data_IF_015262247234
#
_entry.id   IF_015262247234
#
_cell.length_a   1.000
_cell.length_b   1.000
_cell.length_c   1.000
_cell.angle_alpha   90.00
_cell.angle_beta   90.00
_cell.angle_gamma   90.00
#
_symmetry.space_group_name_H-M   'P 1'
#
loop_
_entity.id
_entity.type
_entity.pdbx_description
1 polymer ?
#
# COMPACT_ATOMS: atom_id res chain seq x y z
N UNK A 1 -14.03 13.40 16.39
CA UNK A 1 -14.88 12.79 17.29
C UNK A 1 -14.44 11.41 16.88
N UNK A 2 -13.98 10.34 17.67
CA UNK A 2 -14.53 8.77 18.16
C UNK A 2 -13.72 8.09 18.67
N UNK A 3 -13.91 7.24 19.63
CA UNK A 3 -12.45 6.06 20.15
C UNK A 3 -13.01 4.54 20.10
N UNK A 4 -12.17 3.24 20.11
CA UNK A 4 -12.52 2.78 20.43
C UNK A 4 -11.95 1.59 20.92
N UNK A 5 -12.35 0.09 21.38
CA UNK A 5 -11.28 -0.85 22.52
C UNK A 5 -10.58 -1.32 22.20
N UNK A 6 -8.86 -0.96 23.10
CA UNK A 6 -8.33 -2.49 23.27
C UNK A 6 -8.59 -4.25 23.32
N UNK A 7 -8.91 -4.69 22.57
CA UNK A 7 -9.01 -5.89 23.30
C UNK A 7 -8.03 -6.98 22.33
N UNK A 8 -7.28 -7.61 23.32
CA UNK A 8 -5.72 -9.30 23.27
C UNK A 8 -6.34 -10.08 23.09
N UNK A 9 -7.43 -11.11 21.61
CA UNK A 9 -7.86 -12.12 21.84
C UNK A 9 -9.17 -12.44 22.04
N UNK A 10 -9.77 -11.24 22.38
CA UNK A 10 -11.14 -11.57 22.89
C UNK A 10 -12.06 -10.57 21.85
N UNK A 11 -13.42 -11.00 21.75
CA UNK A 11 -14.65 -10.37 20.69
C UNK A 11 -14.56 -8.80 21.66
N UNK A 12 -14.38 -7.64 20.92
CA UNK A 12 -14.33 -6.43 21.61
C UNK A 12 -15.83 -6.49 21.42
N UNK A 13 -16.39 -5.46 22.83
CA UNK A 13 -17.97 -5.02 23.01
C UNK A 13 -18.21 -3.87 22.39
N UNK A 14 -19.48 -3.98 22.12
CA UNK A 14 -19.72 -2.25 20.93
C UNK A 14 -19.28 -1.02 21.89
N UNK A 15 -19.01 -0.51 20.48
CA UNK A 15 -18.71 1.00 21.46
C UNK A 15 -19.40 2.15 21.95
N UNK A 16 -19.03 2.83 23.05
CA UNK A 16 -19.69 4.13 22.91
C UNK A 16 -18.81 5.49 22.53
N UNK A 17 -19.73 6.35 21.81
CA UNK A 17 -19.23 7.75 21.81
C UNK A 17 -18.47 8.17 22.91
N UNK A 18 -17.45 8.79 23.03
CA UNK A 18 -16.86 10.01 23.77
C UNK A 18 -16.05 11.11 23.20
N UNK A 19 -16.51 12.31 23.54
CA UNK A 19 -15.68 13.90 23.01
C UNK A 19 -14.48 14.05 24.33
N UNK A 20 -13.42 14.23 23.33
CA UNK A 20 -12.27 14.56 23.73
C UNK A 20 -11.22 15.67 23.21
N UNK A 21 -11.18 16.83 23.26
CA UNK A 21 -10.64 17.69 22.19
C UNK A 21 -9.56 17.31 22.07
N UNK A 22 -8.43 17.16 23.12
CA UNK A 22 -6.83 17.36 23.17
C UNK A 22 -6.58 15.71 21.99
N UNK A 23 -7.80 14.88 21.87
CA UNK A 23 -7.81 14.19 21.42
C UNK A 23 -7.51 14.14 20.09
N UNK A 24 -8.95 14.94 19.42
CA UNK A 24 -9.54 14.76 17.89
C UNK A 24 -8.25 15.59 17.05
N UNK A 25 -7.24 16.81 17.93
CA UNK A 25 -6.15 17.46 16.87
C UNK A 25 -4.74 15.72 16.85
N UNK A 26 -4.73 15.40 17.48
CA UNK A 26 -3.91 14.24 17.31
C UNK A 26 -4.38 13.05 16.51
N UNK A 27 -5.79 12.44 16.48
CA UNK A 27 -6.04 11.85 15.37
C UNK A 27 -6.05 12.27 13.93
N UNK A 28 -6.51 14.10 13.85
CA UNK A 28 -6.27 14.67 12.80
C UNK A 28 -4.92 14.50 12.09
N UNK A 29 -4.01 15.31 12.99
CA UNK A 29 -2.82 14.88 12.44
C UNK A 29 -2.41 13.91 12.16
N UNK A 30 -2.95 12.69 12.65
CA UNK A 30 -2.31 11.06 12.06
C UNK A 30 -3.39 10.59 10.36
N UNK A 31 -4.51 10.99 10.49
CA UNK A 31 -5.04 11.20 9.43
C UNK A 31 -4.38 11.58 8.15
N UNK A 32 -4.21 13.40 8.01
CA UNK A 32 -3.51 14.17 7.61
C UNK A 32 -2.26 13.53 7.02
N UNK A 33 -1.46 12.69 8.04
CA UNK A 33 -0.24 12.52 7.62
C UNK A 33 -0.38 11.49 6.58
N UNK A 34 -1.49 10.14 6.75
CA UNK A 34 -1.23 9.02 6.27
C UNK A 34 -2.09 9.64 4.68
N UNK A 35 -3.03 10.67 4.74
CA UNK A 35 -3.36 11.12 3.45
C UNK A 35 -2.07 12.15 2.67
N UNK A 36 -1.82 12.64 3.36
CA UNK A 36 -0.08 13.17 2.53
C UNK A 36 0.34 12.16 2.26
N UNK A 37 1.08 11.01 2.77
CA UNK A 37 1.62 10.02 2.32
C UNK A 37 1.35 9.62 1.22
N UNK A 38 -0.44 9.12 1.22
CA UNK A 38 -0.61 8.03 0.00
C UNK A 38 -1.16 9.00 -1.09
N UNK A 39 -0.61 10.27 -1.28
CA UNK A 39 -0.72 11.68 -2.50
C UNK A 39 0.94 11.71 -2.95
N UNK A 40 2.04 11.43 -1.85
CA UNK A 40 3.31 11.35 -2.71
C UNK A 40 3.54 11.04 -3.84
N UNK A 41 4.09 10.88 -5.08
CA UNK A 41 4.48 10.88 -5.92
C UNK A 41 4.98 9.32 -6.15
N UNK A 42 5.60 8.40 -5.27
CA UNK A 42 6.05 6.81 -4.98
C UNK A 42 4.97 6.04 -4.07
N UNK A 43 3.73 6.56 -4.00
CA UNK A 43 3.35 6.18 -2.73
C UNK A 43 2.13 5.03 -3.72
N UNK A 44 2.38 3.76 -3.14
CA UNK A 44 1.39 2.58 -3.72
C UNK A 44 -0.06 3.77 -4.37
N UNK A 45 -0.91 3.17 -5.03
CA UNK A 45 -2.08 3.55 -5.60
C UNK A 45 -3.20 3.09 -4.24
N UNK A 46 -4.21 4.24 -4.57
CA UNK A 46 -5.21 3.47 -3.45
C UNK A 46 -5.54 1.76 -3.81
N UNK A 47 -5.55 1.38 -2.46
CA UNK A 47 -5.92 -0.28 -2.12
C UNK A 47 -7.52 -0.65 -3.08
N UNK A 48 -8.00 -2.08 -3.59
CA UNK A 48 -9.58 -1.72 -4.45
C UNK A 48 -9.51 -2.90 -2.81
N UNK A 49 -10.96 -3.05 -2.24
CA UNK A 49 -12.05 -3.76 -1.64
C UNK A 49 -11.45 -5.08 -2.59
N UNK A 50 -11.72 -6.00 -2.34
CA UNK A 50 -12.14 -7.78 -2.42
C UNK A 50 -12.98 -7.20 -3.04
N UNK A 51 -13.88 -7.32 -2.33
CA UNK A 51 -15.61 -7.15 -2.68
C UNK A 51 -16.37 -6.44 -1.61
N UNK A 52 -17.46 -5.87 -2.30
CA UNK A 52 -18.73 -5.04 -1.58
C UNK A 52 -18.95 -5.34 -0.20
N UNK A 53 -18.49 -6.73 0.46
CA UNK A 53 -18.60 -6.92 1.48
C UNK A 53 -17.88 -5.88 2.66
N UNK A 54 -16.99 -6.43 2.16
CA UNK A 54 -15.30 -5.83 2.68
C UNK A 54 -15.33 -3.89 2.51
N UNK A 55 -15.94 -3.48 1.46
CA UNK A 55 -16.34 -2.20 1.27
C UNK A 55 -17.50 -1.91 2.37
N UNK A 56 -18.72 -2.32 2.62
CA UNK A 56 -19.41 -1.64 3.83
C UNK A 56 -19.75 -1.11 4.68
N UNK A 57 -18.52 -1.91 5.33
CA UNK A 57 -18.33 -1.20 7.03
C UNK A 57 -17.24 0.05 6.78
N UNK A 58 -16.86 0.51 5.78
CA UNK A 58 -15.80 1.67 5.45
C UNK A 58 -17.43 2.48 4.75
N UNK A 59 -18.19 2.16 4.36
CA UNK A 59 -18.85 3.37 4.32
C UNK A 59 -19.59 3.64 4.88
N UNK A 60 -19.97 2.90 5.81
CA UNK A 60 -20.83 2.82 7.07
C UNK A 60 -20.02 3.83 8.41
N UNK A 61 -18.52 4.30 8.29
CA UNK A 61 -17.85 4.62 9.14
C UNK A 61 -17.87 5.88 8.20
N UNK A 62 -18.13 6.05 6.70
CA UNK A 62 -18.06 7.58 6.51
C UNK A 62 -19.07 8.50 6.20
N UNK A 63 -20.30 7.30 5.71
CA UNK A 63 -21.56 8.47 5.79
C UNK A 63 -22.85 7.69 6.58
N UNK A 64 -22.25 6.87 7.57
CA UNK A 64 -23.40 6.14 8.27
C UNK A 64 -23.91 7.45 9.60
N UNK A 65 -25.00 7.17 10.34
CA UNK A 65 -24.80 7.47 11.60
C UNK A 65 -24.08 7.43 12.62
N UNK A 66 -24.47 7.54 13.89
CA UNK A 66 -24.02 7.51 15.08
C UNK A 66 -24.18 5.67 14.97
N UNK A 67 -25.19 4.99 15.11
CA UNK A 67 -25.12 3.88 15.33
C UNK A 67 -24.49 3.26 14.45
N UNK A 68 -24.82 2.92 13.19
CA UNK A 68 -23.95 2.88 11.79
C UNK A 68 -22.76 2.82 12.26
N UNK A 69 -22.12 4.14 12.04
CA UNK A 69 -20.87 3.96 12.41
C UNK A 69 -19.80 3.01 14.12
N UNK A 70 -20.73 3.05 14.85
CA UNK A 70 -20.26 1.82 16.09
C UNK A 70 -20.53 0.91 15.50
N UNK A 71 -21.49 0.35 14.65
CA UNK A 71 -21.68 -1.31 14.09
C UNK A 71 -20.76 -1.70 13.12
N UNK A 72 -20.11 -0.69 12.37
CA UNK A 72 -19.20 -0.75 11.36
C UNK A 72 -17.61 -0.49 12.06
N UNK A 73 -17.42 0.03 13.09
CA UNK A 73 -16.19 -0.08 13.66
C UNK A 73 -16.34 -0.91 14.53
N UNK A 74 -17.28 -2.00 15.37
CA UNK A 74 -17.49 -3.07 16.29
C UNK A 74 -16.69 -3.56 14.92
N UNK A 75 -17.73 -4.14 13.43
CA UNK A 75 -17.31 -4.93 12.70
C UNK A 75 -15.80 -5.33 12.40
N UNK A 76 -15.42 -3.74 11.75
CA UNK A 76 -13.69 -4.17 11.47
C UNK A 76 -12.78 -4.35 12.84
N UNK A 77 -13.19 -3.77 13.48
CA UNK A 77 -12.14 -4.49 14.99
C UNK A 77 -12.15 -6.13 15.33
N UNK A 78 -13.58 -6.33 14.96
CA UNK A 78 -13.83 -8.13 14.86
C UNK A 78 -12.71 -8.56 13.83
N UNK A 79 -12.94 -7.83 12.73
CA UNK A 79 -12.47 -8.64 11.70
C UNK A 79 -10.11 -8.63 11.85
N UNK A 80 -9.78 -7.31 12.46
CA UNK A 80 -8.63 -7.59 12.69
C UNK A 80 -8.28 -8.41 13.75
N UNK A 81 -9.19 -8.13 14.84
CA UNK A 81 -8.79 -9.27 16.17
C UNK A 81 -8.73 -10.48 15.78
N UNK A 82 -9.69 -11.23 14.86
CA UNK A 82 -9.63 -12.45 14.37
C UNK A 82 -8.60 -12.79 13.19
N UNK A 83 -7.75 -11.98 12.38
CA UNK A 83 -6.79 -11.98 12.10
C UNK A 83 -5.46 -11.64 12.75
N UNK A 84 -5.13 -11.27 13.55
CA UNK A 84 -4.17 -10.97 14.86
C UNK A 84 -3.64 -12.67 15.37
N UNK A 85 -2.66 -13.05 15.10
CA UNK A 85 -1.99 -14.31 15.47
C UNK A 85 -1.50 -14.24 16.70
N UNK A 86 -1.57 -13.19 17.88
CA UNK A 86 -1.15 -13.19 19.43
C UNK A 86 0.35 -13.03 18.83
N UNK A 87 1.34 -12.67 18.04
CA UNK A 87 2.35 -12.80 18.07
C UNK A 87 2.63 -11.21 17.41
N UNK A 88 1.31 -10.28 17.10
CA UNK A 88 1.53 -8.79 17.12
C UNK A 88 1.02 -8.08 18.03
N UNK A 89 2.31 -7.38 18.09
CA UNK A 89 2.11 -6.26 19.62
C UNK A 89 0.95 -5.90 20.11
N UNK A 90 0.53 -5.57 20.83
CA UNK A 90 -0.63 -5.16 21.48
C UNK A 90 -0.73 -3.75 21.04
N UNK A 91 -1.63 -2.87 20.53
CA UNK A 91 -2.07 -1.53 19.80
C UNK A 91 -3.72 -1.28 20.32
N UNK A 92 -3.48 -0.02 19.76
CA UNK A 92 -5.05 0.73 20.05
C UNK A 92 -5.66 0.88 18.52
N UNK A 93 -7.10 0.28 18.26
CA UNK A 93 -7.02 -0.07 17.36
C UNK A 93 -8.58 1.66 17.40
N UNK A 94 -8.16 2.92 16.74
CA UNK A 94 -8.97 3.27 16.41
C UNK A 94 -9.90 3.91 15.32
N UNK A 95 -11.54 3.74 15.33
CA UNK A 95 -11.98 4.30 13.76
C UNK A 95 -12.68 5.36 14.07
N UNK A 96 -11.91 6.35 12.89
CA UNK A 96 -12.09 7.58 13.06
C UNK A 96 -13.19 8.32 11.18
N UNK A 97 -13.84 9.43 12.24
CA UNK A 97 -14.04 10.31 11.03
C UNK A 97 -13.79 11.39 11.32
N UNK A 98 -13.05 12.13 9.95
CA UNK A 98 -13.02 13.65 10.36
C UNK A 98 -13.02 14.32 8.56
N UNK A 99 -13.58 15.45 8.99
CA UNK A 99 -13.81 16.53 7.85
C UNK A 99 -12.19 16.93 8.04
N UNK A 100 -11.75 16.92 6.45
CA UNK A 100 -10.60 17.33 6.18
C UNK A 100 -10.29 18.92 5.76
N UNK A 101 -11.62 18.72 4.70
CA UNK A 101 -11.63 20.21 4.47
C UNK A 101 -13.30 20.42 3.76
N UNK A 102 -14.26 21.65 3.06
CA UNK A 102 -14.91 21.74 3.47
C UNK A 102 -15.50 20.55 2.26
N UNK A 103 -15.26 19.88 1.21
CA UNK A 103 -15.80 18.82 0.46
C UNK A 103 -15.69 17.39 0.57
N UNK A 104 -14.33 17.29 1.93
CA UNK A 104 -14.07 16.05 1.34
C UNK A 104 -13.76 15.76 3.14
N UNK A 105 -14.52 14.39 3.34
CA UNK A 105 -14.89 13.74 4.54
C UNK A 105 -13.22 12.50 4.53
N UNK A 106 -13.19 12.29 5.27
CA UNK A 106 -12.45 10.99 5.52
C UNK A 106 -13.23 10.28 6.76
N UNK A 107 -12.75 8.90 6.37
CA UNK A 107 -12.98 7.68 7.85
C UNK A 107 -12.20 6.51 7.40
N UNK A 108 -12.08 5.53 8.70
CA UNK A 108 -10.97 4.51 8.76
C UNK A 108 -10.79 4.19 9.82
N UNK A 109 -10.07 3.58 9.34
CA UNK A 109 -9.71 2.77 11.15
C UNK A 109 -7.91 2.67 11.12
N UNK A 110 -7.28 2.96 12.33
CA UNK A 110 -6.20 3.37 12.62
C UNK A 110 -5.49 2.57 13.83
N UNK A 111 -4.62 1.54 13.48
CA UNK A 111 -3.60 0.86 14.41
C UNK A 111 -2.69 2.01 15.41
N UNK A 112 -2.41 2.26 16.26
CA UNK A 112 -1.54 2.91 16.97
C UNK A 112 -0.59 2.00 17.96
N UNK A 113 0.48 2.43 17.69
CA UNK A 113 1.55 1.41 18.92
C UNK A 113 1.12 2.26 20.66
N UNK A 114 1.15 1.56 21.44
CA UNK A 114 1.06 1.85 23.04
C UNK A 114 2.13 1.69 23.60
N UNK A 115 2.90 2.96 23.78
CA UNK A 115 4.64 2.75 24.57
C UNK A 115 3.87 2.27 25.82
N UNK A 116 4.12 1.11 26.12
CA UNK A 116 4.06 0.28 27.59
C UNK A 116 4.10 0.93 28.58
N UNK A 117 4.76 2.13 29.24
CA UNK A 117 5.48 2.21 29.97
C UNK A 117 5.19 3.87 30.92
N UNK A 118 3.73 4.44 29.52
CA UNK A 118 2.93 5.15 30.24
C UNK A 118 1.99 5.11 29.15
N UNK A 119 1.62 4.60 28.01
CA UNK A 119 0.22 4.82 27.15
C UNK A 119 -0.66 4.24 27.51
N UNK A 120 -2.00 5.37 27.94
CA UNK A 120 -3.77 4.69 27.55
C UNK A 120 -3.61 3.70 28.97
N UNK A 121 -4.02 4.40 30.17
CA UNK A 121 -4.87 3.26 31.26
C UNK A 121 -5.93 2.75 30.35
N UNK A 122 -5.82 1.45 30.20
CA UNK A 122 -7.20 1.18 29.93
C UNK A 122 -7.97 0.85 31.23
N UNK A 123 -9.01 1.46 31.59
CA UNK A 123 -9.34 1.79 33.05
C UNK A 123 -10.42 0.48 32.76
N UNK A 124 -10.31 -0.87 33.51
CA UNK A 124 -11.75 -1.35 33.80
C UNK A 124 -12.37 -0.81 34.60
N UNK A 125 -13.21 -0.52 33.85
CA UNK A 125 -15.11 -0.15 34.49
C UNK A 125 -15.46 -1.12 35.98
N UNK A 126 -16.23 -0.92 36.80
CA UNK A 126 -16.57 -1.33 38.05
C UNK A 126 -17.86 -2.48 37.29
N UNK A 127 -17.77 -2.29 35.85
CA UNK A 127 -18.43 -3.49 34.81
C UNK A 127 -18.21 -4.13 34.39
N UNK A 128 -16.56 -3.98 34.58
CA UNK A 128 -15.41 -4.85 33.80
C UNK A 128 -15.02 -4.62 32.59
N UNK A 129 -15.36 -3.57 32.19
CA UNK A 129 -15.39 -2.91 30.62
C UNK A 129 -14.25 -2.11 30.63
N UNK A 130 -13.08 -2.45 29.67
CA UNK A 130 -12.02 -1.89 29.54
C UNK A 130 -12.21 -0.69 28.39
N UNK A 131 -11.94 0.50 29.15
CA UNK A 131 -12.14 1.93 28.48
C UNK A 131 -11.02 3.15 28.25
N UNK A 132 -11.08 3.59 27.26
CA UNK A 132 -9.10 4.21 27.04
C UNK A 132 -9.97 5.90 28.06
N UNK A 133 -9.26 5.95 29.06
CA UNK A 133 -9.60 7.39 29.81
C UNK A 133 -8.19 8.21 28.55
N UNK A 134 -8.76 9.52 28.35
CA UNK A 134 -7.46 10.02 27.98
C UNK A 134 -7.29 10.43 29.18
N UNK A 135 -6.06 9.94 29.90
CA UNK A 135 -5.15 11.02 31.30
C UNK A 135 -4.41 11.79 30.12
N UNK A 136 -5.28 13.12 30.44
CA UNK A 136 -4.26 14.58 30.18
C UNK A 136 -3.34 14.59 30.60
N UNK A 137 -2.14 13.93 31.44
CA UNK A 137 -0.90 13.43 31.56
C UNK A 137 -0.31 12.49 30.91
N UNK A 138 -0.69 11.43 30.26
CA UNK A 138 0.08 10.20 29.53
C UNK A 138 0.28 10.35 28.41
N UNK A 139 -0.03 11.88 27.52
CA UNK A 139 0.18 11.95 26.43
C UNK A 139 1.28 12.44 25.60
N UNK A 140 2.07 12.85 26.38
CA UNK A 140 3.32 13.48 26.23
C UNK A 140 4.06 12.76 24.74
N UNK A 141 3.63 11.64 24.41
CA UNK A 141 3.99 11.10 23.42
C UNK A 141 2.89 10.08 23.11
N UNK A 142 1.74 10.62 22.83
CA UNK A 142 0.71 9.86 21.69
C UNK A 142 1.02 8.83 20.76
N UNK A 143 0.66 7.10 20.70
CA UNK A 143 1.30 6.03 20.16
C UNK A 143 1.83 6.48 18.65
N UNK A 144 2.41 6.13 18.15
CA UNK A 144 2.89 6.17 17.03
C UNK A 144 1.77 5.63 15.87
N UNK A 145 1.35 6.11 15.03
CA UNK A 145 0.33 4.73 14.22
C UNK A 145 1.84 4.39 13.20
N UNK A 146 0.96 3.01 13.29
CA UNK A 146 1.69 1.90 12.63
C UNK A 146 1.51 1.49 11.53
N UNK A 147 0.03 1.56 11.17
CA UNK A 147 -1.50 1.60 10.30
C UNK A 147 -2.28 2.27 9.99
N UNK A 148 -3.00 2.05 8.91
CA UNK A 148 -4.21 2.81 8.66
C UNK A 148 -4.87 2.36 7.52
N UNK A 149 -6.09 2.38 7.38
CA UNK A 149 -6.77 2.40 6.29
C UNK A 149 -7.97 3.40 6.09
N UNK A 150 -8.04 4.35 5.02
CA UNK A 150 -8.96 5.38 5.13
C UNK A 150 -9.38 5.59 3.94
N UNK A 151 -10.84 5.42 3.22
CA UNK A 151 -11.87 5.80 2.59
C UNK A 151 -11.80 7.68 3.08
N UNK A 152 -12.62 7.77 2.07
CA UNK A 152 -13.02 9.29 1.65
C UNK A 152 -14.03 9.58 0.36
N UNK A 153 -14.63 10.68 0.52
CA UNK A 153 -15.47 11.29 -0.39
C UNK A 153 -14.63 11.86 -1.88
N UNK A 154 -13.32 12.15 -1.85
CA UNK A 154 -12.55 11.84 -2.86
C UNK A 154 -12.30 10.70 -3.51
N UNK A 155 -12.48 9.58 -2.99
CA UNK A 155 -11.85 8.41 -3.52
C UNK A 155 -12.70 7.54 -4.41
N UNK A 156 -12.93 6.91 -5.41
CA UNK A 156 -13.31 6.04 -6.16
C UNK A 156 -14.42 5.16 -4.83
N UNK A 157 -15.68 4.73 -5.64
CA UNK A 157 -16.62 3.98 -4.48
C UNK A 157 -15.60 2.58 -4.52
N UNK A 158 -15.35 1.66 -3.60
CA UNK A 158 -14.33 0.29 -3.54
C UNK A 158 -12.80 0.51 -3.63
N UNK A 159 -12.68 1.90 -3.22
CA UNK A 159 -11.00 2.19 -3.21
C UNK A 159 -10.70 3.09 -1.73
N UNK A 160 -9.38 2.46 -1.08
CA UNK A 160 -9.00 2.73 0.51
C UNK A 160 -7.34 2.96 0.30
N UNK A 161 -7.24 4.04 0.79
CA UNK A 161 -5.41 4.16 0.87
C UNK A 161 -5.09 3.95 2.08
N UNK A 162 -4.11 2.82 2.21
CA UNK A 162 -3.42 2.10 3.16
C UNK A 162 -2.09 2.41 3.41
N UNK A 163 -1.89 2.89 4.68
CA UNK A 163 -0.56 2.93 4.67
C UNK A 163 -0.37 2.18 6.04
N UNK A 164 1.17 1.48 5.52
CA UNK A 164 1.89 0.64 6.65
C UNK A 164 3.02 1.31 6.59
N UNK A 165 3.33 1.90 8.28
CA UNK A 165 4.48 2.89 8.55
C UNK A 165 5.89 1.78 8.88
N UNK A 166 5.22 0.89 9.09
CA UNK A 166 5.94 -0.71 9.19
C UNK A 166 6.01 -1.88 7.97
N UNK A 167 6.69 -1.65 6.83
CA UNK A 167 7.10 -2.45 6.18
C UNK A 167 6.65 -4.09 6.53
N UNK A 168 5.85 -4.71 5.96
CA UNK A 168 5.62 -6.36 5.82
C UNK A 168 4.47 -7.15 6.59
N UNK A 169 3.31 -5.87 7.14
CA UNK A 169 2.02 -6.42 7.82
C UNK A 169 0.81 -6.86 6.61
N UNK A 170 0.93 -8.00 5.80
CA UNK A 170 -0.09 -8.17 5.02
C UNK A 170 -1.47 -8.48 6.01
N UNK A 171 -1.26 -8.89 7.54
CA UNK A 171 -2.31 -9.51 8.11
C UNK A 171 -3.61 -7.93 7.90
N UNK A 172 -2.98 -6.84 7.97
CA UNK A 172 -4.06 -5.44 8.32
C UNK A 172 -4.85 -5.52 7.39
N UNK A 173 -4.08 -5.39 5.97
CA UNK A 173 -4.98 -5.11 4.76
C UNK A 173 -5.96 -6.48 4.40
N UNK A 174 -5.46 -7.54 4.61
CA UNK A 174 -6.29 -8.81 4.12
C UNK A 174 -7.08 -9.16 5.74
N UNK A 175 -7.40 -8.23 6.80
CA UNK A 175 -8.07 -8.48 7.37
C UNK A 175 -9.50 -7.62 7.36
N UNK A 176 -9.38 -6.27 6.87
CA UNK A 176 -10.02 -5.20 6.59
C UNK A 176 -10.48 -5.39 4.72
N UNK A 177 -10.10 -6.61 4.59
CA UNK A 177 -10.71 -7.23 2.84
C UNK A 177 -10.00 -6.15 1.82
N UNK A 178 -9.10 -5.81 1.96
CA UNK A 178 -7.77 -4.80 1.06
C UNK A 178 -6.77 -5.41 0.46
N UNK A 179 -6.81 -5.06 -1.01
CA UNK A 179 -5.64 -5.49 -1.98
C UNK A 179 -4.70 -4.43 -1.98
N UNK A 180 -3.52 -4.65 -1.54
CA UNK A 180 -2.88 -3.66 -1.64
C UNK A 180 -1.74 -3.73 -2.67
N UNK A 181 -1.83 -2.33 -3.61
CA UNK A 181 -1.16 -2.26 -4.72
C UNK A 181 0.59 -2.50 -4.57
N UNK A 182 1.41 -2.90 -5.27
CA UNK A 182 2.88 -2.00 -5.26
C UNK A 182 2.62 -0.92 -5.61
N UNK A 183 3.82 -0.31 -5.24
CA UNK A 183 4.34 1.48 -5.76
C UNK A 183 4.37 1.38 -7.48
N UNK A 184 4.44 2.70 -7.96
CA UNK A 184 4.58 2.77 -9.56
C UNK A 184 5.93 1.85 -9.98
N UNK A 185 7.05 2.22 -9.40
CA UNK A 185 8.52 1.58 -9.09
C UNK A 185 8.26 0.11 -9.68
N UNK A 186 7.77 -0.62 -8.61
CA UNK A 186 7.82 -1.68 -8.29
C UNK A 186 6.97 -2.17 -9.06
N UNK A 187 5.64 -1.63 -9.37
CA UNK A 187 4.72 -2.15 -10.48
C UNK A 187 5.05 -2.30 -11.99
N UNK A 188 5.31 -1.14 -12.26
CA UNK A 188 6.55 -1.16 -13.39
C UNK A 188 8.07 -2.67 -13.77
N UNK A 189 8.57 -2.25 -12.54
CA UNK A 189 9.25 -4.18 -12.57
C UNK A 189 8.61 -5.12 -12.92
N UNK A 190 7.75 -5.31 -11.71
CA UNK A 190 6.92 -6.44 -12.36
C UNK A 190 6.20 -6.64 -13.54
N UNK A 191 5.83 -5.58 -14.07
CA UNK A 191 5.53 -5.60 -15.69
C UNK A 191 6.84 -6.03 -16.39
N UNK A 192 8.09 -5.60 -16.23
CA UNK A 192 8.84 -6.16 -17.15
C UNK A 192 9.53 -7.39 -16.76
N UNK A 193 9.20 -7.89 -15.50
CA UNK A 193 9.75 -9.09 -15.07
C UNK A 193 8.99 -9.84 -15.87
N UNK A 194 7.37 -9.44 -15.87
CA UNK A 194 6.36 -10.68 -16.59
C UNK A 194 6.48 -10.85 -18.43
N UNK A 195 6.97 -9.47 -18.78
CA UNK A 195 7.71 -9.08 -20.12
C UNK A 195 8.70 -10.38 -20.00
N UNK A 196 9.72 -10.16 -19.82
CA UNK A 196 10.69 -11.48 -20.17
C UNK A 196 10.38 -12.35 -19.75
N UNK A 197 9.49 -12.91 -19.02
CA UNK A 197 8.96 -14.56 -18.54
C UNK A 197 8.31 -14.92 -19.63
N UNK A 198 7.52 -14.02 -20.46
CA UNK A 198 6.48 -14.66 -21.44
C UNK A 198 7.22 -14.60 -23.05
N UNK A 199 7.66 -13.49 -23.34
CA UNK A 199 8.79 -13.08 -24.52
C UNK A 199 9.99 -12.21 -23.93
N UNK A 200 10.90 -12.78 -23.63
CA UNK A 200 11.65 -11.85 -23.83
C UNK A 200 12.55 -11.04 -24.88
N UNK A 201 12.22 -11.22 -26.25
CA UNK A 201 12.30 -11.11 -27.52
C UNK A 201 11.75 -9.54 -27.33
N UNK A 202 10.85 -9.39 -26.80
CA UNK A 202 9.45 -8.40 -27.42
C UNK A 202 10.32 -7.43 -26.11
N UNK A 203 10.72 -7.21 -24.91
CA UNK A 203 10.75 -7.07 -23.72
C UNK A 203 11.17 -5.07 -24.19
N UNK A 204 12.61 -5.42 -24.87
CA UNK A 204 13.75 -4.12 -25.05
C UNK A 204 12.29 -3.28 -26.26
N UNK A 205 11.43 -3.67 -27.21
CA UNK A 205 10.68 -2.91 -27.89
C UNK A 205 9.80 -2.23 -26.93
N UNK A 206 8.94 -3.15 -25.64
CA UNK A 206 8.04 -3.13 -25.20
C UNK A 206 8.51 -1.96 -24.14
N UNK A 207 9.42 -2.19 -23.77
CA UNK A 207 10.29 -1.17 -22.76
C UNK A 207 10.32 0.74 -23.34
N UNK A 208 10.36 0.91 -24.69
CA UNK A 208 10.91 1.45 -25.65
C UNK A 208 9.39 2.67 -25.83
N UNK A 209 8.41 1.23 -26.40
CA UNK A 209 6.89 2.04 -26.77
C UNK A 209 5.96 2.59 -25.25
N UNK A 210 6.41 1.55 -23.96
CA UNK A 210 6.17 1.74 -22.29
C UNK A 210 5.66 3.26 -22.07
N UNK A 211 7.42 3.87 -22.38
CA UNK A 211 7.77 5.28 -21.78
C UNK A 211 6.76 6.70 -22.59
N UNK A 212 6.22 6.14 -23.52
CA UNK A 212 5.33 6.91 -24.37
C UNK A 212 3.70 6.59 -24.16
N UNK A 213 3.02 6.26 -23.21
CA UNK A 213 1.75 5.53 -23.11
C UNK A 213 1.36 5.98 -22.29
N UNK A 214 -0.04 6.55 -21.84
CA UNK A 214 -0.67 7.56 -20.81
C UNK A 214 -0.62 5.92 -19.48
N UNK A 215 -0.32 6.65 -18.20
CA UNK A 215 -0.57 5.76 -17.42
C UNK A 215 -2.10 5.28 -16.76
N UNK A 216 -2.25 4.30 -16.40
CA UNK A 216 -3.59 3.89 -16.50
C UNK A 216 -3.62 2.10 -15.86
N UNK A 217 -4.97 1.79 -16.74
CA UNK A 217 -4.79 -0.19 -15.97
C UNK A 217 -4.04 -1.00 -16.95
N UNK A 218 -3.79 -2.20 -16.45
CA UNK A 218 -2.94 -2.93 -17.09
C UNK A 218 -3.40 -3.33 -18.49
N UNK A 219 -4.46 -3.36 -18.43
CA UNK A 219 -4.97 -3.78 -19.71
C UNK A 219 -4.59 -2.32 -20.84
N UNK A 220 -5.89 -1.50 -20.39
CA UNK A 220 -5.25 -0.47 -21.65
C UNK A 220 -3.89 0.08 -21.85
N UNK A 221 -2.46 0.25 -20.55
CA UNK A 221 -1.69 0.27 -20.80
C UNK A 221 -1.11 -0.65 -21.99
N UNK A 222 -1.30 -2.42 -21.68
CA UNK A 222 -0.88 -3.00 -22.54
C UNK A 222 -1.38 -3.02 -24.36
N UNK A 223 -3.06 -2.65 -24.32
CA UNK A 223 -3.48 -2.03 -26.03
C UNK A 223 -2.61 -1.23 -26.59
N UNK A 224 -2.37 -0.01 -25.97
CA UNK A 224 -1.79 0.87 -26.08
C UNK A 224 -0.07 0.70 -26.31
N UNK A 225 0.31 0.09 -25.78
CA UNK A 225 1.91 -0.74 -26.29
C UNK A 225 1.71 -1.94 -27.78
N UNK A 226 0.75 -2.89 -27.94
CA UNK A 226 0.52 -3.37 -28.82
C UNK A 226 0.04 -2.78 -30.18
N UNK A 227 -0.35 -1.44 -30.06
CA UNK A 227 -0.83 -0.48 -31.32
C UNK A 227 0.78 -0.04 -31.71
N UNK A 228 1.97 -0.30 -31.09
CA UNK A 228 3.26 0.32 -31.45
C UNK A 228 4.43 -1.01 -31.72
N UNK A 229 3.81 -1.89 -31.19
CA UNK A 229 5.14 -3.17 -30.86
C UNK A 229 4.27 -4.69 -31.56
N UNK A 230 5.24 -4.31 -32.85
CA UNK A 230 4.47 -5.56 -33.67
C UNK A 230 5.08 -6.76 -32.71
N UNK A 231 4.14 -8.08 -33.10
CA UNK A 231 4.78 -9.20 -32.28
C UNK A 231 3.68 -9.43 -30.84
N UNK A 232 3.14 -8.06 -30.52
CA UNK A 232 2.36 -8.11 -28.94
C UNK A 232 1.41 -8.38 -29.14
N UNK A 233 0.83 -9.82 -29.06
CA UNK A 233 0.32 -10.41 -29.67
C UNK A 233 -1.35 -10.96 -28.69
N UNK A 234 -2.64 -10.62 -28.59
CA UNK A 234 -3.35 -11.07 -27.78
C UNK A 234 -3.53 -11.79 -26.56
N UNK A 235 -2.57 -12.97 -27.05
CA UNK A 235 -2.15 -13.86 -26.03
C UNK A 235 -1.01 -13.67 -25.22
N UNK A 236 -0.60 -13.06 -25.73
CA UNK A 236 1.27 -12.83 -24.99
C UNK A 236 0.25 -11.73 -23.89
N UNK A 237 -0.23 -10.57 -24.33
CA UNK A 237 -0.69 -9.46 -23.67
C UNK A 237 -1.66 -10.03 -22.44
N UNK A 238 -2.28 -11.36 -22.34
CA UNK A 238 -3.16 -12.08 -21.45
C UNK A 238 -2.01 -12.41 -20.50
N UNK A 239 -1.35 -13.68 -20.63
CA UNK A 239 -0.66 -14.36 -20.03
C UNK A 239 0.15 -12.86 -19.54
N UNK A 240 0.88 -11.92 -19.49
CA UNK A 240 1.46 -11.16 -18.73
C UNK A 240 0.54 -10.57 -17.83
N UNK A 241 -0.89 -10.56 -18.48
CA UNK A 241 -1.92 -9.49 -17.15
C UNK A 241 -2.07 -10.80 -16.37
N UNK A 242 -2.58 -11.94 -16.58
CA UNK A 242 -2.64 -13.17 -15.29
C UNK A 242 -1.60 -13.26 -14.52
N UNK A 243 -0.19 -13.27 -15.25
CA UNK A 243 0.97 -12.96 -13.88
C UNK A 243 1.14 -11.49 -12.84
N UNK A 244 0.50 -10.64 -13.73
CA UNK A 244 0.62 -9.69 -12.46
C UNK A 244 -0.15 -9.51 -12.20
N UNK A 245 -1.71 -10.15 -11.74
CA UNK A 245 -2.66 -10.25 -11.54
C UNK A 245 -2.38 -11.23 -10.01
N UNK A 246 -1.61 -12.56 -10.68
CA UNK A 246 -1.15 -13.60 -9.73
C UNK A 246 -0.42 -13.15 -8.77
N UNK A 247 0.43 -11.88 -8.87
CA UNK A 247 1.12 -11.13 -7.99
C UNK A 247 0.71 -11.61 -6.21
N UNK A 248 1.38 -11.81 -5.53
CA UNK A 248 1.10 -11.62 -3.74
C UNK A 248 0.85 -9.95 -3.88
N UNK A 249 1.09 -9.10 -4.64
CA UNK A 249 0.64 -7.63 -4.30
C UNK A 249 -0.23 -7.86 -6.34
N UNK A 250 -0.83 -7.74 -6.18
CA UNK A 250 -1.41 -7.71 -7.69
C UNK A 250 -1.31 -6.31 -8.75
N UNK A 251 -1.03 -6.03 -9.39
CA UNK A 251 -0.30 -5.30 -10.47
C UNK A 251 -2.00 -4.80 -11.01
N UNK A 252 -2.28 -3.65 -10.88
CA UNK A 252 -3.76 -3.34 -11.52
C UNK A 252 -3.52 -2.07 -12.82
N UNK A 253 -2.80 -1.33 -11.93
CA UNK A 253 -2.38 0.04 -12.72
C UNK A 253 -1.17 -0.15 -13.05
N UNK A 254 -0.21 0.55 -14.26
CA UNK A 254 1.03 1.47 -14.64
C UNK A 254 0.74 2.92 -14.40
N UNK A 255 2.24 3.29 -13.73
CA UNK A 255 2.67 4.36 -14.01
C UNK A 255 3.58 4.91 -15.15
N UNK A 256 3.34 4.77 -16.27
CA UNK A 256 4.36 5.05 -17.16
C UNK A 256 5.02 6.27 -17.00
N UNK A 257 5.00 7.21 -16.82
CA UNK A 257 5.69 8.60 -16.31
C UNK A 257 6.62 8.20 -15.82
N UNK A 258 7.21 7.26 -15.23
CA UNK A 258 8.75 7.20 -14.04
C UNK A 258 9.71 6.33 -15.09
N UNK A 259 10.66 6.85 -15.17
CA UNK A 259 12.14 6.45 -15.65
C UNK A 259 12.08 4.41 -14.78
N UNK A 260 12.14 3.93 -15.13
CA UNK A 260 12.62 2.52 -15.13
C UNK A 260 13.50 1.92 -14.82
N UNK A 261 14.82 2.56 -13.76
CA UNK A 261 15.78 1.88 -14.02
C UNK A 261 16.15 0.90 -13.73
N UNK A 262 16.65 -0.39 -14.28
CA UNK A 262 17.73 -1.35 -13.82
C UNK A 262 18.84 -1.02 -13.35
N UNK A 263 19.41 -2.19 -11.84
CA UNK A 263 20.31 -2.05 -11.00
C UNK A 263 20.87 -3.23 -11.26
N UNK A 264 22.56 -3.70 -11.70
CA UNK A 264 23.14 -5.17 -10.96
C UNK A 264 24.30 -4.45 -10.47
N UNK A 265 24.26 -4.77 -9.14
CA UNK A 265 25.47 -4.64 -7.78
C UNK A 265 26.57 -5.60 -8.14
N UNK A 266 27.41 -5.57 -8.27
CA UNK A 266 28.83 -6.54 -8.26
C UNK A 266 29.68 -6.11 -7.56
N UNK A 267 29.87 -6.44 -6.27
CA UNK A 267 30.65 -6.00 -5.37
C UNK A 267 30.64 -4.73 -4.75
N UNK A 268 31.47 -4.17 -5.16
CA UNK A 268 31.60 -2.57 -4.57
C UNK A 268 31.19 -1.41 -6.20
N UNK A 269 30.84 -2.42 -7.44
CA UNK A 269 30.44 -1.75 -8.34
C UNK A 269 28.47 -2.11 -8.71
N UNK A 270 28.20 -0.89 -9.26
CA UNK A 270 27.11 -0.82 -9.70
C UNK A 270 27.01 -0.51 -11.07
N UNK A 271 26.03 -1.30 -11.68
CA UNK A 271 25.68 -0.83 -13.58
C UNK A 271 24.38 -0.43 -13.31
N UNK A 272 23.76 0.58 -13.43
CA UNK A 272 22.82 1.48 -13.19
C UNK A 272 22.06 2.03 -14.53
N UNK A 273 20.84 1.79 -15.19
CA UNK A 273 20.63 2.22 -16.64
C UNK A 273 18.84 2.61 -16.92
N UNK A 274 18.50 3.15 -17.63
CA UNK A 274 17.19 2.57 -18.18
C UNK A 274 17.32 1.44 -18.25
N UNK A 275 15.63 0.48 -18.20
CA UNK A 275 15.61 -0.67 -18.37
C UNK A 275 15.29 -0.98 -19.92
N UNK A 276 15.10 -0.51 -20.77
CA UNK A 276 15.04 -0.87 -22.49
C UNK A 276 16.67 -0.90 -22.75
N UNK A 277 17.83 0.03 -22.02
CA UNK A 277 19.06 0.12 -22.30
C UNK A 277 19.86 -0.96 -21.65
N UNK A 278 19.20 -1.52 -20.13
CA UNK A 278 19.94 -2.44 -19.43
C UNK A 278 19.53 -3.63 -20.35
N UNK A 279 18.20 -4.08 -20.43
CA UNK A 279 18.17 -5.03 -20.68
C UNK A 279 18.52 -5.71 -22.08
N UNK A 280 18.80 -4.44 -23.29
CA UNK A 280 19.65 -5.01 -24.76
C UNK A 280 20.97 -4.77 -24.70
N UNK A 281 21.65 -4.54 -23.35
CA UNK A 281 22.84 -3.84 -23.71
C UNK A 281 23.75 -4.89 -22.26
N UNK A 282 22.79 -5.48 -21.49
CA UNK A 282 23.40 -6.20 -20.16
C UNK A 282 23.38 -7.57 -20.39
N UNK A 283 24.09 -8.34 -20.74
CA UNK A 283 23.87 -9.63 -20.46
C UNK A 283 24.66 -10.21 -19.10
N UNK A 284 24.21 -11.50 -17.99
CA UNK A 284 24.47 -12.12 -17.35
C UNK A 284 25.01 -13.34 -17.88
N UNK A 285 26.51 -13.46 -17.68
CA UNK A 285 27.10 -14.73 -18.53
C UNK A 285 27.64 -15.90 -17.34
N UNK A 286 27.71 -16.78 -17.43
CA UNK A 286 28.42 -17.78 -16.52
C UNK A 286 30.12 -18.13 -17.32
N UNK A 287 31.36 -17.81 -16.73
CA UNK A 287 32.52 -17.89 -17.59
C UNK A 287 32.56 -19.46 -17.41
N UNK A 288 33.55 -20.64 -18.14
CA UNK A 288 34.28 -21.21 -18.46
C UNK A 288 34.38 -22.04 -17.38
N UNK A 289 35.20 -21.31 -16.45
CA UNK A 289 35.42 -21.46 -14.92
C UNK A 289 34.42 -21.31 -14.01
N UNK A 290 33.05 -21.25 -14.21
CA UNK A 290 32.00 -21.35 -13.09
C UNK A 290 31.78 -19.89 -12.08
N UNK A 291 33.10 -18.61 -12.58
CA UNK A 291 32.49 -17.40 -12.31
C UNK A 291 31.04 -17.07 -12.96
N UNK A 292 30.52 -15.61 -12.53
CA UNK A 292 29.71 -15.10 -13.05
C UNK A 292 30.30 -13.64 -13.83
N UNK A 293 29.72 -13.08 -14.83
CA UNK A 293 30.23 -12.04 -15.38
C UNK A 293 29.45 -10.95 -16.08
N UNK A 294 29.13 -9.87 -16.16
CA UNK A 294 28.18 -9.14 -16.73
C UNK A 294 28.98 -8.24 -17.67
N UNK A 295 28.42 -8.76 -18.84
CA UNK A 295 28.92 -8.08 -20.58
C UNK A 295 27.99 -6.63 -20.55
N UNK A 296 28.60 -5.56 -20.67
CA UNK A 296 28.02 -4.69 -21.50
C UNK A 296 28.43 -4.51 -22.81
N UNK A 297 27.57 -4.74 -23.80
CA UNK A 297 27.79 -4.26 -25.21
C UNK A 297 27.18 -2.93 -25.67
N UNK A 298 27.73 -2.21 -25.61
CA UNK A 298 28.10 -0.54 -26.01
C UNK A 298 28.52 -0.61 -27.39
N UNK A 299 27.50 0.42 -28.66
CA UNK A 299 28.41 0.99 -29.78
C UNK A 299 28.90 2.45 -29.58
N UNK A 300 29.13 2.96 -28.22
CA UNK A 300 29.50 4.14 -28.42
C UNK A 300 30.88 3.72 -27.33
N UNK A 301 32.27 4.65 -27.26
CA UNK A 301 32.97 4.45 -26.39
C UNK A 301 32.88 5.04 -25.75
N UNK A 302 33.42 4.13 -23.99
CA UNK A 302 32.66 4.60 -22.45
C UNK A 302 33.86 5.85 -22.59
N UNK A 303 32.88 6.65 -21.92
CA UNK A 303 33.29 8.10 -21.75
C UNK A 303 33.65 7.94 -20.03
N UNK A 304 34.85 7.83 -19.48
CA UNK A 304 35.27 7.91 -18.02
C UNK A 304 35.47 9.54 -18.12
N UNK A 305 34.47 9.69 -16.86
CA UNK A 305 34.11 10.91 -16.00
C UNK A 305 34.59 10.71 -14.75
N UNK A 306 35.86 10.81 -14.25
CA UNK A 306 36.66 11.21 -12.93
C UNK A 306 35.43 11.99 -12.07
N UNK A 307 35.09 11.57 -11.09
CA UNK A 307 34.36 12.35 -10.35
C UNK A 307 34.76 12.45 -9.25
#
# INVERSE_FOLDING_TARGET
MTHLLVAHGERPRPPRLQPIAEVDNFLSAHVERLWNSANARDSPPPAHFVNEEACQPFDGLLEGDDQTFLTAAHSLACRLVARMNKVTKPGLLVAVKAQVDANNSVAGVLKLQVDAENGAMLRQLETGELQLEAVKDLLDRPGRLQKGALVSTRLDAGRAVCGDLQRNAHYFPAALGLIVHPRPLQAAKHFFDAMDEVDPALTGLVAEAFAECRPGPVVEVLEEIAAKVEGLTGSVRAEVEARLRGLAQPVFELDTGQDVKEKYPIGSVTVLGPIADMRHLVRKERTGDGRWQLVIEIDEEPVGAWV
#
